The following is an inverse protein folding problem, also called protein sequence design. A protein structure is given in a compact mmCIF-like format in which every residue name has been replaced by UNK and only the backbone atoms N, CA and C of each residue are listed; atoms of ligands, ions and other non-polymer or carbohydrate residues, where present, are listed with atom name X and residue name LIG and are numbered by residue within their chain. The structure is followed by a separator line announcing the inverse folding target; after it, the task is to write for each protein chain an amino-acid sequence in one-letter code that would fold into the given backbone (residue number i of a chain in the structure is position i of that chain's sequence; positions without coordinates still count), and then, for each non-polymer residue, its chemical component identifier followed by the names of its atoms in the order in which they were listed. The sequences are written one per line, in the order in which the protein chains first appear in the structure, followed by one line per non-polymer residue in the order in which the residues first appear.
data_IF_615445200451
#
_entry.id   IF_615445200451
#
_cell.length_a   1.000
_cell.length_b   1.000
_cell.length_c   1.000
_cell.angle_alpha   90.00
_cell.angle_beta   90.00
_cell.angle_gamma   90.00
#
_symmetry.space_group_name_H-M   'P 1'
#
loop_
_entity.id
_entity.type
_entity.pdbx_description
1 polymer ?
#
# COMPACT_ATOMS: atom_id res chain seq x y z
N UNK A 1 -63.11 -57.65 -1.26
CA UNK A 1 -63.55 -56.40 -0.27
C UNK A 1 -62.39 -55.89 0.96
N UNK A 2 -62.13 -55.05 0.68
CA UNK A 2 -61.99 -53.65 -0.70
C UNK A 2 -60.90 -52.76 -1.08
N UNK A 3 -60.91 -52.09 -2.19
CA UNK A 3 -59.43 -51.50 -2.56
C UNK A 3 -60.00 -50.25 -1.56
N UNK A 4 -58.80 -49.31 -1.98
CA UNK A 4 -59.29 -47.79 -2.40
C UNK A 4 -57.55 -47.49 -2.06
N UNK A 5 -57.13 -47.45 -2.93
CA UNK A 5 -56.61 -45.72 -3.81
C UNK A 5 -55.64 -44.89 -2.79
N UNK A 6 -54.50 -44.68 -2.82
CA UNK A 6 -53.83 -43.46 -4.14
C UNK A 6 -53.76 -41.71 -3.25
N UNK A 7 -53.04 -41.51 -2.89
CA UNK A 7 -52.16 -40.77 -3.85
C UNK A 7 -50.56 -40.05 -3.25
N UNK A 8 -49.63 -40.20 -4.26
CA UNK A 8 -47.93 -39.38 -3.73
C UNK A 8 -48.59 -37.62 -3.95
N UNK A 9 -48.33 -36.97 -2.83
CA UNK A 9 -48.10 -35.26 -2.84
C UNK A 9 -46.65 -35.45 -2.24
N UNK A 10 -46.11 -34.64 -2.99
CA UNK A 10 -44.75 -33.97 -3.33
C UNK A 10 -44.92 -32.49 -3.75
N UNK A 11 -44.03 -32.14 -2.04
CA UNK A 11 -43.85 -30.27 -2.16
C UNK A 11 -42.04 -30.51 -1.56
N UNK A 12 -41.25 -29.30 -1.59
CA UNK A 12 -40.10 -29.13 -2.33
C UNK A 12 -39.04 -29.08 -1.14
N UNK A 13 -37.80 -28.73 -1.53
CA UNK A 13 -36.46 -28.51 -0.60
C UNK A 13 -36.74 -27.51 -0.39
N UNK A 14 -37.19 -26.94 0.71
CA UNK A 14 -36.58 -24.99 1.22
C UNK A 14 -35.07 -24.92 0.98
N UNK A 15 -34.87 -24.45 -0.20
CA UNK A 15 -33.32 -23.89 -0.98
C UNK A 15 -33.36 -22.59 -0.11
N UNK A 16 -33.72 -22.26 1.18
CA UNK A 16 -32.98 -21.03 2.10
C UNK A 16 -31.87 -20.90 1.90
N UNK A 17 -31.50 -20.25 0.70
CA UNK A 17 -30.01 -19.79 0.42
C UNK A 17 -29.76 -18.68 1.27
N UNK A 18 -28.68 -19.72 2.14
CA UNK A 18 -27.79 -19.29 3.11
C UNK A 18 -26.82 -17.91 2.45
N UNK A 19 -26.51 -16.84 2.64
CA UNK A 19 -25.16 -16.08 1.94
C UNK A 19 -23.83 -16.95 2.33
N UNK A 20 -23.64 -17.56 3.09
CA UNK A 20 -22.23 -18.42 3.25
C UNK A 20 -22.63 -19.01 1.99
N UNK A 21 -23.09 -19.63 0.96
CA UNK A 21 -23.15 -20.02 -0.22
C UNK A 21 -21.99 -19.63 -1.39
N UNK A 22 -22.74 -18.39 -1.41
CA UNK A 22 -22.34 -17.33 -1.95
C UNK A 22 -20.87 -16.62 -1.78
N UNK A 23 -20.37 -16.61 -0.71
CA UNK A 23 -19.34 -16.21 0.21
C UNK A 23 -18.00 -17.28 -0.22
N UNK A 24 -18.75 -18.47 -0.14
CA UNK A 24 -17.85 -19.69 -0.17
C UNK A 24 -17.63 -19.75 -2.05
N UNK A 25 -18.26 -19.74 -2.76
CA UNK A 25 -18.29 -19.93 -4.48
C UNK A 25 -17.62 -18.29 -4.49
N UNK A 26 -17.49 -17.25 -4.33
CA UNK A 26 -16.67 -15.80 -4.25
C UNK A 26 -15.04 -16.31 -4.10
N UNK A 27 -14.87 -16.79 -2.56
CA UNK A 27 -13.62 -17.39 -2.15
C UNK A 27 -12.38 -18.20 -2.62
N UNK A 28 -13.69 -19.78 -3.43
CA UNK A 28 -13.07 -20.79 -4.30
C UNK A 28 -13.04 -20.14 -5.80
N UNK A 29 -13.48 -18.89 -6.26
CA UNK A 29 -13.48 -18.70 -7.84
C UNK A 29 -11.76 -17.46 -7.68
N UNK A 30 -12.41 -16.97 -6.42
CA UNK A 30 -10.40 -16.21 -6.56
C UNK A 30 -9.77 -17.11 -5.81
N UNK A 31 -9.21 -18.18 -5.36
CA UNK A 31 -8.70 -19.00 -4.96
C UNK A 31 -7.74 -19.69 -6.53
N UNK A 32 -8.65 -20.13 -7.54
CA UNK A 32 -8.10 -20.32 -8.31
C UNK A 32 -7.72 -18.81 -9.35
N UNK A 33 -8.21 -17.92 -9.17
CA UNK A 33 -7.65 -16.34 -9.54
C UNK A 33 -6.11 -16.38 -9.57
N UNK A 34 -6.23 -16.64 -8.10
CA UNK A 34 -4.68 -16.25 -7.21
C UNK A 34 -3.90 -17.58 -7.64
N UNK A 35 -3.71 -18.64 -7.71
CA UNK A 35 -3.84 -19.37 -8.06
C UNK A 35 -2.63 -19.83 -9.59
N UNK A 36 -3.74 -18.76 -10.62
CA UNK A 36 -2.83 -18.15 -11.72
C UNK A 36 -1.90 -16.88 -11.35
N UNK A 37 -1.97 -15.89 -10.70
CA UNK A 37 -0.98 -14.97 -10.50
C UNK A 37 -0.01 -15.60 -10.08
N UNK A 38 0.24 -16.93 -9.11
CA UNK A 38 1.16 -17.50 -8.25
C UNK A 38 1.95 -18.33 -9.28
N UNK A 39 1.64 -19.08 -10.69
CA UNK A 39 2.05 -19.76 -11.42
C UNK A 39 2.90 -18.23 -12.29
N UNK A 40 2.27 -16.86 -12.44
CA UNK A 40 3.07 -16.02 -13.20
C UNK A 40 4.19 -15.62 -12.66
N UNK A 41 3.92 -15.32 -11.32
CA UNK A 41 5.37 -14.78 -10.17
C UNK A 41 6.14 -16.47 -10.52
N UNK A 42 5.77 -16.87 -10.25
CA UNK A 42 7.06 -18.27 -10.54
C UNK A 42 7.73 -18.81 -11.77
N UNK A 43 6.71 -18.32 -13.28
CA UNK A 43 7.87 -18.32 -14.27
C UNK A 43 8.48 -17.00 -14.66
N UNK A 44 8.58 -15.86 -13.37
CA UNK A 44 9.93 -15.34 -13.78
C UNK A 44 10.83 -15.56 -12.28
N UNK A 45 11.14 -17.39 -12.09
CA UNK A 45 11.78 -17.70 -11.10
C UNK A 45 11.81 -17.59 -9.53
N UNK A 46 10.65 -17.15 -9.52
CA UNK A 46 10.35 -16.57 -7.79
C UNK A 46 9.59 -18.11 -7.18
N UNK A 47 10.13 -18.27 -5.67
CA UNK A 47 9.50 -19.26 -5.10
C UNK A 47 8.09 -19.08 -4.91
N UNK A 48 7.44 -20.59 -4.63
CA UNK A 48 6.23 -20.25 -4.84
C UNK A 48 5.47 -19.98 -3.64
N UNK A 49 6.50 -20.06 -2.38
CA UNK A 49 6.00 -19.72 -0.75
C UNK A 49 6.37 -18.05 -0.90
N UNK A 50 7.02 -17.76 -1.40
CA UNK A 50 6.85 -16.08 -1.77
C UNK A 50 6.40 -15.54 -2.39
N UNK A 51 5.74 -15.98 -3.68
CA UNK A 51 5.14 -15.59 -4.48
C UNK A 51 4.00 -15.43 -3.87
N UNK A 52 2.98 -16.40 -3.29
CA UNK A 52 1.94 -16.56 -2.21
C UNK A 52 1.97 -15.26 -1.37
N UNK A 53 3.31 -15.06 -0.48
CA UNK A 53 3.29 -14.17 0.45
C UNK A 53 2.91 -12.92 0.09
N UNK A 54 3.58 -12.40 -1.53
CA UNK A 54 3.99 -11.13 -1.70
C UNK A 54 2.31 -11.05 -2.84
N UNK A 55 1.65 -12.37 -3.42
CA UNK A 55 0.16 -11.55 -3.58
C UNK A 55 -0.60 -11.27 -2.65
N UNK A 56 -0.52 -12.14 -1.40
CA UNK A 56 -1.19 -11.84 -0.02
C UNK A 56 -0.84 -10.78 0.52
N UNK A 57 -0.02 -10.16 -0.07
CA UNK A 57 0.24 -8.36 0.39
C UNK A 57 0.32 -7.37 -0.15
N UNK A 58 0.15 -7.91 -1.30
CA UNK A 58 -0.15 -6.83 -2.70
C UNK A 58 -1.84 -6.88 -3.23
N UNK A 59 -2.53 -7.64 -1.93
CA UNK A 59 -4.10 -7.63 -2.65
C UNK A 59 -4.18 -8.30 -4.29
N UNK A 60 -3.39 -9.56 -4.36
CA UNK A 60 -3.37 -10.00 -5.22
C UNK A 60 -3.48 -9.16 -6.39
N UNK A 61 -2.35 -8.49 -6.58
CA UNK A 61 -2.08 -8.31 -7.50
C UNK A 61 -0.40 -8.16 -7.80
N UNK A 62 -0.28 -8.70 -8.89
CA UNK A 62 1.21 -9.45 -9.82
C UNK A 62 1.85 -8.20 -9.82
N UNK A 63 2.33 -7.16 -10.11
CA UNK A 63 3.06 -6.00 -10.26
C UNK A 63 3.67 -5.95 -8.87
N UNK A 64 2.46 -5.60 -8.11
CA UNK A 64 2.82 -5.10 -6.77
C UNK A 64 3.64 -6.22 -6.14
N UNK A 65 3.09 -7.13 -5.86
CA UNK A 65 3.95 -8.80 -5.86
C UNK A 65 5.21 -8.79 -5.94
N UNK A 66 5.50 -8.51 -7.37
CA UNK A 66 7.04 -8.11 -7.82
C UNK A 66 7.49 -7.36 -7.18
N UNK A 67 7.18 -6.37 -7.02
CA UNK A 67 8.00 -5.42 -6.57
C UNK A 67 8.11 -5.12 -5.20
N UNK A 68 6.86 -5.78 -3.94
CA UNK A 68 7.73 -6.50 -2.81
C UNK A 68 8.96 -7.11 -3.07
N UNK A 69 8.94 -8.33 -3.87
CA UNK A 69 9.71 -9.33 -4.43
C UNK A 69 10.90 -9.02 -4.36
N UNK A 70 11.33 -7.78 -5.36
CA UNK A 70 12.47 -7.18 -6.11
C UNK A 70 12.95 -6.09 -4.72
N UNK A 71 11.95 -4.86 -4.41
CA UNK A 71 12.48 -4.01 -3.35
C UNK A 71 12.68 -4.66 -1.92
N UNK A 72 12.07 -6.03 -1.25
CA UNK A 72 11.69 -6.13 -0.23
C UNK A 72 10.35 -5.27 -0.16
N UNK A 73 10.27 -5.69 1.38
CA UNK A 73 9.17 -4.84 2.03
C UNK A 73 9.33 -3.65 2.45
N UNK A 74 8.75 -3.18 1.64
CA UNK A 74 8.71 -1.42 2.30
C UNK A 74 7.62 -1.19 3.33
N UNK A 75 8.48 -1.74 4.38
CA UNK A 75 8.21 -1.64 5.67
C UNK A 75 7.76 -0.43 5.66
N UNK A 76 6.24 0.14 6.53
CA UNK A 76 6.12 2.00 6.29
C UNK A 76 6.96 2.64 7.07
N UNK A 77 7.86 2.00 7.93
CA UNK A 77 9.43 3.03 8.52
C UNK A 77 10.12 3.02 7.82
N UNK A 78 10.20 3.14 5.98
CA UNK A 78 10.92 4.03 5.13
C UNK A 78 10.20 5.35 4.51
N UNK A 79 8.75 5.16 4.92
CA UNK A 79 7.39 6.17 4.67
C UNK A 79 7.55 7.43 5.83
N UNK A 80 7.74 6.24 6.89
CA UNK A 80 7.60 6.79 8.30
C UNK A 80 9.01 7.91 8.59
N UNK A 81 10.05 7.54 8.03
CA UNK A 81 11.32 7.69 7.52
C UNK A 81 11.51 8.95 6.69
N UNK A 82 10.78 9.23 5.50
CA UNK A 82 10.64 9.69 4.85
C UNK A 82 10.24 11.14 5.13
N UNK A 83 8.77 10.91 5.84
CA UNK A 83 7.63 12.23 6.40
C UNK A 83 8.88 12.47 8.03
N UNK A 84 9.41 12.07 8.45
CA UNK A 84 9.92 12.38 9.44
C UNK A 84 11.21 13.42 8.97
N UNK A 85 11.55 12.85 8.53
CA UNK A 85 13.10 14.03 7.74
C UNK A 85 12.23 15.16 6.97
N UNK A 86 11.08 15.74 6.19
CA UNK A 86 10.57 16.50 5.88
C UNK A 86 10.36 17.12 6.83
N UNK A 87 9.29 16.77 7.83
CA UNK A 87 9.47 17.91 9.16
C UNK A 87 10.15 18.38 10.11
N UNK A 88 11.00 17.50 9.90
CA UNK A 88 12.83 17.91 10.61
C UNK A 88 13.52 18.85 9.71
N UNK A 89 13.51 18.82 8.54
CA UNK A 89 13.82 19.70 7.59
C UNK A 89 12.83 21.40 7.30
N UNK A 90 11.45 20.66 8.06
CA UNK A 90 10.74 22.00 8.75
C UNK A 90 11.14 22.65 9.76
N UNK A 91 11.62 21.86 10.71
CA UNK A 91 12.12 22.22 11.80
C UNK A 91 13.05 23.11 11.53
N UNK A 92 14.33 22.72 10.92
CA UNK A 92 14.86 22.94 11.29
C UNK A 92 15.24 24.36 10.10
N UNK A 93 14.73 24.91 9.02
CA UNK A 93 14.64 25.86 8.38
C UNK A 93 14.31 27.41 9.19
N UNK A 94 13.03 26.66 9.81
CA UNK A 94 12.54 27.49 11.20
C UNK A 94 13.18 28.00 12.18
N UNK A 95 14.27 26.94 12.88
CA UNK A 95 14.87 27.19 13.91
C UNK A 95 16.85 27.72 13.41
N UNK A 96 17.20 27.70 12.05
CA UNK A 96 18.08 28.46 11.89
C UNK A 96 17.96 29.42 10.56
N UNK A 97 16.83 29.88 10.23
CA UNK A 97 15.50 30.51 9.49
C UNK A 97 16.12 31.84 10.26
N UNK A 98 14.62 32.40 9.99
CA UNK A 98 14.45 34.10 10.21
C UNK A 98 14.07 33.76 12.34
N UNK A 99 14.66 34.38 13.03
CA UNK A 99 14.39 34.28 14.57
C UNK A 99 13.30 34.80 15.26
N UNK A 100 12.65 35.56 14.64
CA UNK A 100 11.05 36.15 15.36
C UNK A 100 10.43 35.04 14.72
N UNK A 101 10.23 34.34 13.10
CA UNK A 101 8.92 33.51 12.92
C UNK A 101 9.05 32.30 13.29
N UNK A 102 10.22 31.87 13.89
CA UNK A 102 10.51 30.36 14.85
C UNK A 102 9.53 30.40 15.72
N UNK A 103 8.93 31.04 16.75
CA UNK A 103 8.67 30.90 17.79
C UNK A 103 6.79 30.99 17.33
N UNK A 104 6.43 31.63 15.96
CA UNK A 104 5.23 31.30 15.96
C UNK A 104 4.92 29.82 15.04
N UNK A 105 5.78 29.49 14.70
CA UNK A 105 5.86 27.70 13.69
C UNK A 105 6.02 26.80 14.93
N UNK A 106 7.45 27.17 15.87
CA UNK A 106 7.03 26.36 16.58
C UNK A 106 5.57 26.54 17.36
N UNK A 107 4.63 26.94 17.69
CA UNK A 107 3.43 27.61 18.72
C UNK A 107 2.77 26.75 17.52
N UNK A 108 2.68 26.75 16.29
CA UNK A 108 1.68 25.94 15.32
C UNK A 108 2.22 24.41 15.12
N UNK A 109 3.05 24.56 15.15
CA UNK A 109 3.74 22.66 14.99
C UNK A 109 3.10 21.93 16.22
N UNK A 110 3.31 22.78 17.51
CA UNK A 110 3.05 22.50 18.87
C UNK A 110 1.65 22.79 19.12
N UNK A 111 0.92 22.87 18.44
CA UNK A 111 -1.05 22.95 18.49
C UNK A 111 -1.01 21.75 17.80
N UNK A 112 -0.43 21.17 16.85
CA UNK A 112 -0.87 20.07 16.34
C UNK A 112 -0.24 18.88 17.06
N UNK A 113 -1.12 18.14 17.59
CA UNK A 113 -0.90 17.21 18.68
C UNK A 113 0.30 15.82 17.89
N UNK A 114 -0.28 15.57 17.12
CA UNK A 114 -0.01 14.53 16.45
C UNK A 114 1.62 15.00 16.13
N UNK A 115 1.45 16.02 15.61
CA UNK A 115 2.99 16.63 15.29
C UNK A 115 4.46 16.95 16.33
N UNK A 116 3.63 17.02 17.38
CA UNK A 116 4.28 17.48 18.96
C UNK A 116 4.78 15.60 19.44
N UNK A 117 3.39 14.83 19.40
CA UNK A 117 4.23 13.95 19.70
C UNK A 117 5.19 12.95 19.04
N UNK A 118 4.81 12.76 17.43
CA UNK A 118 6.05 12.32 16.87
C UNK A 118 7.51 13.19 16.68
N UNK A 119 7.53 14.24 17.10
CA UNK A 119 8.64 14.92 17.22
C UNK A 119 9.35 14.35 19.17
N UNK A 120 8.04 14.72 19.79
CA UNK A 120 8.44 13.86 21.47
C UNK A 120 9.12 12.46 21.13
N UNK A 121 8.37 11.32 20.51
CA UNK A 121 8.90 10.29 20.04
C UNK A 121 10.62 10.16 19.64
N UNK A 122 10.93 11.08 18.38
CA UNK A 122 11.81 10.87 18.09
C UNK A 122 13.06 11.40 18.89
N UNK A 123 13.37 12.50 19.31
CA UNK A 123 13.67 13.20 20.30
C UNK A 123 13.74 12.38 21.77
N UNK A 124 12.89 11.74 22.36
CA UNK A 124 12.94 10.39 23.38
C UNK A 124 13.34 9.39 22.62
N UNK A 125 13.25 8.60 21.57
CA UNK A 125 14.15 7.62 20.92
C UNK A 125 15.76 7.51 20.80
N UNK A 126 16.15 8.68 19.78
CA UNK A 126 17.33 9.40 20.23
C UNK A 126 17.85 10.50 19.60
N UNK A 127 17.97 11.42 20.81
CA UNK A 127 17.90 12.72 20.55
C UNK A 127 19.38 13.38 19.60
N UNK A 128 20.35 12.58 19.74
CA UNK A 128 21.75 12.40 19.10
C UNK A 128 21.47 12.42 17.52
N UNK A 129 20.84 11.49 17.22
CA UNK A 129 19.99 11.15 15.69
C UNK A 129 19.49 12.39 15.34
N UNK A 130 18.85 12.65 15.66
CA UNK A 130 17.44 13.63 15.60
C UNK A 130 18.67 15.23 15.45
N UNK A 131 19.30 15.56 16.37
CA UNK A 131 20.56 16.56 15.90
C UNK A 131 21.56 16.49 14.69
N UNK A 132 21.66 15.03 14.80
CA UNK A 132 22.57 15.15 13.43
C UNK A 132 21.50 15.14 12.00
N UNK A 133 20.56 14.85 12.58
CA UNK A 133 19.88 15.05 11.17
C UNK A 133 19.24 16.31 10.84
N UNK A 134 19.22 17.06 12.45
CA UNK A 134 19.00 18.34 11.71
C UNK A 134 20.31 19.67 11.46
N UNK A 135 21.68 18.84 11.83
CA UNK A 135 22.92 19.69 11.25
C UNK A 135 23.19 18.79 9.87
N UNK A 136 22.55 18.04 9.39
CA UNK A 136 23.31 17.24 8.22
C UNK A 136 23.27 18.12 7.17
N UNK A 137 23.49 18.27 6.08
CA UNK A 137 23.76 19.07 4.46
C UNK A 137 23.07 18.58 3.74
N UNK A 138 22.26 19.29 2.62
CA UNK A 138 21.18 18.70 2.11
C UNK A 138 22.20 17.81 0.88
N UNK A 139 22.62 16.64 1.04
CA UNK A 139 22.78 15.72 -0.08
C UNK A 139 21.79 14.97 -0.94
N UNK A 140 20.56 14.90 -0.09
CA UNK A 140 19.41 14.29 -0.69
C UNK A 140 18.83 14.93 -1.71
N UNK A 141 19.00 16.31 -2.04
CA UNK A 141 17.93 16.67 -2.80
C UNK A 141 17.70 16.19 -4.12
N UNK A 142 19.20 15.61 -4.47
CA UNK A 142 19.67 15.03 -6.13
C UNK A 142 18.95 14.09 -6.25
N UNK A 143 18.31 13.22 -5.15
CA UNK A 143 17.94 11.69 -5.16
C UNK A 143 16.51 11.80 -5.44
N UNK A 144 16.00 13.31 -3.99
CA UNK A 144 14.16 12.86 -4.23
C UNK A 144 13.71 13.92 -5.82
N UNK A 145 14.24 14.72 -6.52
CA UNK A 145 14.27 15.01 -7.73
C UNK A 145 14.09 14.08 -8.79
N UNK A 146 15.03 13.29 -8.81
CA UNK A 146 15.18 11.89 -10.09
C UNK A 146 14.24 11.25 -9.84
N UNK A 147 13.77 10.71 -8.51
CA UNK A 147 12.78 9.86 -8.42
C UNK A 147 11.28 9.89 -8.67
N UNK A 148 11.13 11.35 -8.55
CA UNK A 148 9.90 12.37 -9.12
C UNK A 148 9.75 12.34 -10.40
N UNK A 149 10.68 12.11 -11.07
CA UNK A 149 10.92 12.27 -12.90
C UNK A 149 10.83 10.95 -13.12
N UNK A 150 11.05 9.70 -12.59
CA UNK A 150 11.12 8.94 -12.91
C UNK A 150 9.57 7.80 -12.97
N UNK A 151 9.04 8.12 -11.53
CA UNK A 151 7.20 7.88 -11.35
C UNK A 151 6.58 9.02 -12.71
N UNK A 152 6.83 9.96 -12.81
CA UNK A 152 6.31 11.23 -13.44
C UNK A 152 5.88 10.50 -15.02
N UNK A 153 7.46 9.86 -15.66
CA UNK A 153 7.70 9.31 -16.99
C UNK A 153 6.64 8.16 -17.31
N UNK A 154 6.76 6.87 -16.18
CA UNK A 154 6.02 5.81 -16.69
C UNK A 154 4.39 5.88 -16.41
N UNK A 155 3.89 7.08 -16.33
CA UNK A 155 2.43 7.33 -15.91
C UNK A 155 2.11 8.44 -17.76
N UNK A 156 3.30 8.54 -18.26
CA UNK A 156 2.48 9.33 -20.16
C UNK A 156 2.42 8.56 -21.06
N UNK A 157 3.58 7.31 -20.88
CA UNK A 157 3.88 6.34 -21.56
C UNK A 157 2.36 5.19 -22.31
N UNK A 158 1.54 5.00 -20.88
CA UNK A 158 0.32 4.72 -21.37
C UNK A 158 -0.74 5.17 -22.18
N UNK A 159 -0.46 6.65 -22.81
CA UNK A 159 -1.49 7.16 -23.63
C UNK A 159 -1.00 7.62 -25.02
N UNK A 160 -0.26 6.52 -25.63
CA UNK A 160 -0.46 6.92 -27.54
C UNK A 160 -0.56 5.31 -28.12
N UNK A 161 -1.42 4.30 -27.87
CA UNK A 161 -1.82 3.81 -28.96
C UNK A 161 -3.17 3.66 -28.97
N UNK A 162 -4.40 4.08 -29.69
CA UNK A 162 -4.92 3.78 -30.45
C UNK A 162 -5.31 5.14 -31.83
N UNK A 163 -5.33 4.45 -32.99
CA UNK A 163 -5.59 5.33 -33.88
C UNK A 163 -7.00 5.24 -34.25
N UNK A 164 -7.89 5.35 -35.26
CA UNK A 164 -8.23 4.86 -36.25
C UNK A 164 -7.84 5.26 -37.87
N UNK A 165 -7.51 4.78 -38.63
CA UNK A 165 -7.42 4.80 -40.13
C UNK A 165 -9.18 5.35 -40.28
N UNK A 166 -9.69 6.04 -41.44
CA UNK A 166 -10.67 5.93 -42.17
C UNK A 166 -10.57 5.72 -43.72
N UNK A 167 -11.14 4.75 -44.11
CA UNK A 167 -11.04 5.06 -45.95
C UNK A 167 -11.52 6.01 -46.92
#
# INVERSE_FOLDING_TARGET
MSQVEQLHLKSPPETAGSPQAAAALAVAADANETELMVKVVMGMGYPEGEARLALAQSNNNVQRAVQILVEGMDDGESRKRRGNRKRLRQLRSHLMGDPLATDDAIVEMMRDQRIAQTLAELVNGSSVQVMELLLAEEEDELEEEQEQLETSLEQTSSSAESSPHSN
#
